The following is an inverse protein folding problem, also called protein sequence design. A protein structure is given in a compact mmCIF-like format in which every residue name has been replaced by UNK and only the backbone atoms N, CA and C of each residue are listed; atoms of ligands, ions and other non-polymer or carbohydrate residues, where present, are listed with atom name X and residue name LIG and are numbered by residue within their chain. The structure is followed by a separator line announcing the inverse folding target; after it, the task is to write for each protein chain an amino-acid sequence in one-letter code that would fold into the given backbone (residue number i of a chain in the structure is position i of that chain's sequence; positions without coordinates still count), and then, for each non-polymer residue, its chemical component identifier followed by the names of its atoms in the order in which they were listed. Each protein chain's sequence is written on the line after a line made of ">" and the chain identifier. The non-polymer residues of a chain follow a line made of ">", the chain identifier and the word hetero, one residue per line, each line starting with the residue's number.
data_IF_242062009294
#
_entry.id   IF_242062009294
#
_cell.length_a   1.000
_cell.length_b   1.000
_cell.length_c   1.000
_cell.angle_alpha   90.00
_cell.angle_beta   90.00
_cell.angle_gamma   90.00
#
_symmetry.space_group_name_H-M   'P 1'
#
loop_
_entity.id
_entity.type
_entity.pdbx_description
1 polymer ?
#
# COMPACT_ATOMS: atom_id res chain seq x y z
N UNK A 1 -2.38 1.02 -16.39
CA UNK A 1 -1.52 0.92 -16.05
C UNK A 1 -1.09 -0.26 -15.98
N UNK A 2 -1.80 -1.09 -14.81
CA UNK A 2 -1.78 -2.38 -14.58
C UNK A 2 -1.71 -3.47 -15.51
N UNK A 3 -3.14 -3.05 -16.05
CA UNK A 3 -3.78 -4.29 -17.06
C UNK A 3 -2.03 -4.12 -18.53
N UNK A 4 -2.11 -2.99 -18.62
CA UNK A 4 -0.93 -2.89 -19.51
C UNK A 4 0.64 -3.76 -19.17
N UNK A 5 0.82 -3.70 -17.78
CA UNK A 5 1.97 -4.03 -17.30
C UNK A 5 1.70 -5.58 -17.04
N UNK A 6 0.82 -6.26 -16.33
CA UNK A 6 0.40 -7.61 -16.30
C UNK A 6 -0.11 -8.39 -17.01
N UNK A 7 -1.06 -7.64 -17.94
CA UNK A 7 -1.43 -8.52 -19.27
C UNK A 7 -0.42 -8.76 -20.51
N UNK A 8 -0.09 -7.16 -21.27
CA UNK A 8 0.02 -6.88 -22.68
C UNK A 8 1.82 -7.52 -22.05
N UNK A 9 2.78 -6.80 -21.09
CA UNK A 9 3.57 -6.96 -21.18
C UNK A 9 4.53 -8.42 -20.22
N UNK A 10 3.15 -9.18 -19.90
CA UNK A 10 3.66 -10.60 -18.90
C UNK A 10 4.44 -10.22 -17.90
N UNK A 11 4.07 -9.09 -17.07
CA UNK A 11 5.16 -8.76 -16.14
C UNK A 11 4.30 -9.67 -14.68
N UNK A 12 5.51 -10.57 -14.00
CA UNK A 12 4.39 -11.30 -13.08
C UNK A 12 5.35 -10.95 -11.60
N UNK A 13 4.69 -9.95 -11.22
CA UNK A 13 4.98 -8.78 -9.63
C UNK A 13 4.77 -10.58 -8.79
N UNK A 14 5.79 -11.38 -8.28
CA UNK A 14 5.79 -11.78 -7.13
C UNK A 14 5.18 -10.84 -5.86
N UNK A 15 4.25 -10.30 -5.07
CA UNK A 15 4.29 -9.80 -3.90
C UNK A 15 5.06 -10.55 -2.80
N UNK A 16 5.79 -9.62 -2.22
CA UNK A 16 6.28 -9.54 -0.95
C UNK A 16 5.55 -10.14 0.19
N UNK A 17 5.85 -10.33 1.23
CA UNK A 17 4.74 -10.75 2.42
C UNK A 17 4.77 -9.25 3.21
N UNK A 18 5.01 -8.17 3.00
CA UNK A 18 4.88 -6.67 3.34
C UNK A 18 4.21 -6.28 2.61
N UNK A 19 3.80 -6.50 1.31
CA UNK A 19 3.37 -6.12 -0.01
C UNK A 19 1.79 -6.53 0.10
N UNK A 20 1.88 -7.86 0.74
CA UNK A 20 0.47 -8.86 0.62
C UNK A 20 0.34 -8.13 2.10
N UNK A 21 0.64 -7.75 3.00
CA UNK A 21 0.16 -7.42 4.60
C UNK A 21 -0.12 -6.09 4.23
N UNK A 22 0.30 -5.07 3.86
CA UNK A 22 -0.25 -4.36 3.34
C UNK A 22 -1.44 -3.79 2.52
N UNK A 23 -1.58 -4.45 1.68
CA UNK A 23 -2.79 -4.92 0.78
C UNK A 23 -4.09 -5.34 2.26
N UNK A 24 -3.46 -6.76 2.61
CA UNK A 24 -4.59 -6.81 3.35
C UNK A 24 -4.62 -5.88 4.67
N UNK A 25 -4.01 -4.75 5.04
CA UNK A 25 -3.92 -4.51 5.93
C UNK A 25 -5.07 -3.53 5.57
N UNK A 26 -5.09 -2.80 4.28
CA UNK A 26 -5.96 -1.61 3.47
C UNK A 26 -6.94 -2.23 3.12
N UNK A 27 -7.05 -3.62 3.01
CA UNK A 27 -8.27 -4.31 2.45
C UNK A 27 -9.16 -3.67 0.96
N UNK A 28 -7.81 -3.69 -0.02
CA UNK A 28 -6.76 -3.15 -1.27
C UNK A 28 -6.70 -4.88 -1.42
N UNK A 29 -7.78 -4.90 -3.44
CA UNK A 29 -6.68 -5.64 -4.42
C UNK A 29 -5.47 -5.13 -5.00
N UNK A 30 -4.78 -5.32 -5.39
CA UNK A 30 -3.47 -4.78 -5.65
C UNK A 30 -3.52 -3.78 -6.93
N UNK A 31 -4.08 -3.95 -7.43
CA UNK A 31 -4.55 -3.12 -8.85
C UNK A 31 -5.48 -2.05 -8.31
N UNK A 32 -6.27 -1.71 -7.22
CA UNK A 32 -6.72 -0.48 -7.11
C UNK A 32 -5.62 0.28 -5.88
N UNK A 33 -4.76 0.02 -5.77
CA UNK A 33 -3.44 0.66 -4.79
C UNK A 33 -3.11 1.55 -5.92
N UNK A 34 -2.24 2.88 -6.13
CA UNK A 34 -1.81 3.87 -7.09
C UNK A 34 -0.82 3.29 -7.32
N UNK A 35 -0.16 3.04 -9.07
CA UNK A 35 1.04 2.71 -9.09
C UNK A 35 2.39 3.58 -8.49
N UNK A 36 2.21 4.59 -8.08
CA UNK A 36 3.03 5.51 -6.95
C UNK A 36 3.10 4.49 -5.77
N UNK A 37 2.02 4.09 -5.36
CA UNK A 37 2.14 3.59 -3.44
C UNK A 37 2.53 2.48 -4.12
N UNK A 38 2.36 1.52 -5.37
CA UNK A 38 3.31 0.65 -5.09
C UNK A 38 4.75 1.17 -5.49
N UNK A 39 5.41 1.81 -5.95
CA UNK A 39 6.77 2.11 -6.40
C UNK A 39 7.20 2.25 -4.51
N UNK A 40 6.41 3.04 -3.84
CA UNK A 40 6.96 3.74 -2.40
C UNK A 40 7.01 2.58 -1.55
N UNK A 41 6.00 1.54 -1.92
CA UNK A 41 6.10 0.10 -0.97
C UNK A 41 7.54 -0.78 -1.66
N UNK A 42 7.78 -0.86 -2.76
CA UNK A 42 9.29 -1.41 -2.90
C UNK A 42 10.42 -0.15 -2.44
N UNK A 43 10.42 0.62 -2.95
CA UNK A 43 11.74 1.71 -2.41
C UNK A 43 11.78 1.55 -0.81
N UNK A 44 10.41 1.41 -0.16
CA UNK A 44 11.00 1.06 1.53
C UNK A 44 11.50 -0.04 1.94
N UNK A 45 11.33 -1.47 0.90
CA UNK A 45 11.45 -2.42 1.11
C UNK A 45 13.45 -2.95 0.86
N UNK A 46 13.70 -2.37 -0.25
CA UNK A 46 14.97 -2.40 -0.75
C UNK A 46 15.70 -1.02 0.51
N UNK A 47 15.06 -0.11 0.73
CA UNK A 47 15.82 0.66 1.74
C UNK A 47 16.22 0.19 3.15
N UNK A 48 15.05 -0.66 3.47
CA UNK A 48 14.76 -1.26 4.61
C UNK A 48 15.83 -2.31 5.05
N UNK A 49 16.08 -3.47 3.75
CA UNK A 49 17.07 -4.15 3.18
C UNK A 49 18.49 -3.68 3.14
N UNK A 50 19.09 -2.65 2.53
CA UNK A 50 20.31 -1.26 2.68
C UNK A 50 20.48 -1.24 4.08
N UNK A 51 19.41 -1.03 5.02
CA UNK A 51 19.53 -0.36 6.19
C UNK A 51 19.76 -1.85 7.84
N UNK A 52 19.47 -2.93 6.78
CA UNK A 52 19.37 -4.30 7.59
C UNK A 52 18.72 -4.34 8.69
N UNK A 53 17.37 -3.62 8.25
CA UNK A 53 16.16 -3.34 9.22
C UNK A 53 15.13 -4.43 8.39
N UNK A 54 14.03 -5.00 9.56
CA UNK A 54 12.66 -5.49 9.36
C UNK A 54 11.77 -4.75 8.33
N UNK A 55 11.90 -4.49 7.19
CA UNK A 55 10.22 -4.14 6.80
C UNK A 55 9.35 -4.56 7.50
N UNK A 56 8.79 -3.99 8.38
CA UNK A 56 7.14 -4.32 8.60
C UNK A 56 5.96 -3.31 8.69
N UNK A 57 4.86 -3.52 8.23
CA UNK A 57 3.80 -2.92 7.79
C UNK A 57 3.52 -1.60 8.74
N UNK A 58 3.74 -1.97 10.19
CA UNK A 58 3.71 -0.82 10.93
C UNK A 58 4.72 0.50 10.72
N UNK A 59 6.12 -0.03 10.55
CA UNK A 59 6.99 1.07 9.69
C UNK A 59 6.42 1.73 8.79
N UNK A 60 6.49 0.66 7.88
CA UNK A 60 5.79 1.41 6.80
C UNK A 60 4.48 2.34 6.87
N UNK A 61 3.37 1.98 7.02
CA UNK A 61 2.29 2.88 7.57
C UNK A 61 2.57 4.09 8.65
N UNK A 62 3.59 4.08 9.31
CA UNK A 62 4.86 5.15 10.19
C UNK A 62 5.09 6.11 9.09
N UNK A 63 6.05 5.80 8.58
CA UNK A 63 6.73 6.28 7.62
C UNK A 63 6.10 7.32 6.23
N UNK A 64 4.86 6.50 6.21
CA UNK A 64 4.19 7.01 4.64
C UNK A 64 2.90 7.96 5.16
N UNK A 65 2.59 7.67 6.52
CA UNK A 65 1.05 8.45 6.82
C UNK A 65 0.14 7.58 6.45
N UNK A 66 0.11 6.46 5.71
CA UNK A 66 -1.15 6.10 4.83
C UNK A 66 -2.22 5.67 5.53
N UNK A 67 -2.93 7.04 5.91
CA UNK A 67 -4.44 7.20 6.20
C UNK A 67 -5.21 6.88 4.98
N UNK A 68 -6.64 5.60 5.38
CA UNK A 68 -7.53 6.08 4.45
C UNK A 68 -7.63 7.12 4.43
N UNK A 69 -7.89 7.71 2.94
CA UNK A 69 -9.00 9.01 2.84
C UNK A 69 -10.12 8.79 3.11
N UNK A 70 -11.18 8.67 4.31
CA UNK A 70 -11.72 8.43 4.47
C UNK A 70 -13.02 9.36 3.08
N UNK A 71 -13.89 8.66 2.15
CA UNK A 71 -14.27 9.19 1.25
C UNK A 71 -14.85 10.48 1.95
N UNK A 72 -15.03 12.16 1.47
CA UNK A 72 -15.22 13.06 2.10
C UNK A 72 -16.96 13.23 2.25
N UNK A 73 -17.48 12.26 2.59
CA UNK A 73 -18.85 12.12 2.91
C UNK A 73 -19.49 11.70 4.24
N UNK A 74 -18.19 11.28 5.51
CA UNK A 74 -19.16 10.65 6.54
C UNK A 74 -18.40 11.97 7.38
N UNK A 75 -19.27 12.61 7.13
CA UNK A 75 -18.95 13.69 8.41
C UNK A 75 -20.64 14.44 8.41
N UNK A 76 -21.73 13.45 9.29
CA UNK A 76 -22.96 13.60 9.83
C UNK A 76 -23.67 12.63 10.27
N UNK A 77 -22.80 12.26 12.14
CA UNK A 77 -24.20 12.64 12.85
C UNK A 77 -23.51 11.18 13.72
N UNK A 78 -23.47 12.32 14.89
CA UNK A 78 -22.87 11.51 16.39
C UNK A 78 -22.65 12.83 17.60
N UNK A 79 -23.55 13.73 17.46
CA UNK A 79 -23.49 14.43 18.81
C UNK A 79 -24.53 15.27 19.41
N UNK A 80 -25.07 14.24 20.37
CA UNK A 80 -26.47 14.71 21.36
C UNK A 80 -25.35 14.37 22.60
N UNK A 81 -25.59 15.42 23.70
CA UNK A 81 -26.85 15.83 23.83
C UNK A 81 -27.60 16.87 23.96
#
# INVERSE_FOLDING_TARGET
>A
MYEIAFQQMGYQMPFTDLETAVFGHLRVSPSQLHPNSMAFLRAFEVTADYLRIAPTLKLFLHAFGLQRSCPKGEAAKGKAP
#
